data_IF_695823336586
#
_entry.id   IF_695823336586
#
_cell.length_a   1.000
_cell.length_b   1.000
_cell.length_c   1.000
_cell.angle_alpha   90.00
_cell.angle_beta   90.00
_cell.angle_gamma   90.00
#
_symmetry.space_group_name_H-M   'P 1'
#
loop_
_entity.id
_entity.type
_entity.pdbx_description
1 polymer ?
#
# COMPACT_ATOMS: atom_id res chain seq x y z
N UNK A 1 -6.98 33.78 -11.36
CA UNK A 1 -5.64 32.67 -12.13
C UNK A 1 -6.52 31.90 -12.51
N UNK A 2 -5.93 31.12 -13.54
CA UNK A 2 -6.74 29.94 -14.16
C UNK A 2 -5.91 28.89 -13.30
N UNK A 3 -6.13 28.10 -12.97
CA UNK A 3 -5.47 26.48 -12.34
C UNK A 3 -5.37 25.93 -13.57
N UNK A 4 -4.00 25.65 -14.13
CA UNK A 4 -4.02 24.12 -15.63
C UNK A 4 -4.31 23.60 -15.34
N UNK A 5 -5.23 22.99 -15.63
CA UNK A 5 -6.37 22.05 -15.36
C UNK A 5 -5.36 20.53 -15.43
N UNK A 6 -4.29 20.21 -14.82
CA UNK A 6 -3.31 19.41 -14.43
C UNK A 6 -3.63 18.19 -13.74
N UNK A 7 -4.73 18.61 -12.86
CA UNK A 7 -5.09 17.79 -11.72
C UNK A 7 -5.21 15.80 -11.54
N UNK A 8 -5.65 15.49 -12.79
CA UNK A 8 -5.58 13.67 -13.13
C UNK A 8 -4.35 13.48 -13.20
N UNK A 9 -3.16 14.07 -14.18
CA UNK A 9 -2.00 14.00 -14.29
C UNK A 9 -1.18 13.78 -13.40
N UNK A 10 -1.32 14.99 -12.42
CA UNK A 10 -0.38 14.94 -11.47
C UNK A 10 -0.82 14.07 -10.30
N UNK A 11 -2.40 13.86 -10.49
CA UNK A 11 -2.45 12.38 -9.15
C UNK A 11 -1.91 11.05 -9.74
N UNK A 12 -2.42 10.90 -10.85
CA UNK A 12 -1.96 9.64 -11.68
C UNK A 12 0.24 9.31 -11.27
N UNK A 13 0.57 10.50 -11.37
CA UNK A 13 2.05 10.64 -11.28
C UNK A 13 2.28 10.47 -10.33
N UNK A 14 1.61 11.13 -8.48
CA UNK A 14 1.58 11.09 -7.74
C UNK A 14 0.92 9.50 -7.14
N UNK A 15 0.56 9.01 -7.69
CA UNK A 15 0.07 7.49 -7.70
C UNK A 15 1.38 6.29 -8.06
N UNK A 16 2.03 6.80 -9.26
CA UNK A 16 2.99 5.75 -9.83
C UNK A 16 4.38 6.01 -9.06
N UNK A 17 4.22 7.23 -8.31
CA UNK A 17 5.53 7.63 -7.92
C UNK A 17 5.70 6.87 -6.65
N UNK A 18 4.40 7.30 -5.93
CA UNK A 18 4.44 6.36 -4.35
C UNK A 18 4.55 5.03 -4.67
N UNK A 19 3.90 4.60 -5.52
CA UNK A 19 4.10 2.59 -6.34
C UNK A 19 5.59 2.53 -5.98
N UNK A 20 6.18 3.20 -6.80
CA UNK A 20 7.80 2.94 -6.99
C UNK A 20 8.64 3.48 -5.91
N UNK A 21 8.12 4.03 -5.25
CA UNK A 21 8.91 4.57 -3.70
C UNK A 21 8.56 2.99 -2.92
N UNK A 22 7.35 2.32 -2.37
CA UNK A 22 7.20 1.49 -1.74
C UNK A 22 7.94 0.19 -2.30
N UNK A 23 7.35 -0.03 -3.36
CA UNK A 23 8.39 -1.11 -4.20
C UNK A 23 10.21 -0.73 -4.06
N UNK A 24 10.39 0.37 -3.82
CA UNK A 24 12.15 0.13 -3.78
C UNK A 24 12.27 0.17 -2.27
N UNK A 25 11.47 0.93 -1.18
CA UNK A 25 11.30 0.26 -0.10
C UNK A 25 11.43 -1.13 0.24
N UNK A 26 10.40 -1.82 -0.06
CA UNK A 26 10.26 -3.08 -0.20
C UNK A 26 11.28 -4.19 0.07
N UNK A 27 12.12 -3.77 -1.96
CA UNK A 27 13.11 -4.37 -1.93
C UNK A 27 14.63 -4.16 -0.90
N UNK A 28 14.13 -3.42 -0.47
CA UNK A 28 15.53 -2.65 0.55
C UNK A 28 15.57 -3.19 1.87
N UNK A 29 14.84 -3.66 2.05
CA UNK A 29 14.22 -3.45 4.22
C UNK A 29 13.33 -4.51 4.28
N UNK A 30 12.19 -5.41 3.43
CA UNK A 30 11.58 -6.24 3.76
C UNK A 30 12.64 -7.31 3.09
N UNK A 31 12.08 -8.80 4.54
CA UNK A 31 12.55 -9.80 4.48
C UNK A 31 12.22 -11.05 3.43
N UNK A 32 10.78 -10.23 2.94
CA UNK A 32 10.24 -10.98 1.90
C UNK A 32 9.33 -10.22 1.18
N UNK A 33 8.92 -10.60 -0.23
CA UNK A 33 7.88 -9.87 -0.98
C UNK A 33 6.65 -10.45 -1.15
N UNK A 34 5.45 -10.84 -0.74
CA UNK A 34 4.45 -11.70 -0.73
C UNK A 34 3.34 -11.09 -1.87
N UNK A 35 2.70 -11.86 -2.43
CA UNK A 35 0.89 -11.46 -2.90
C UNK A 35 0.63 -10.80 -1.98
N UNK A 36 -0.53 -9.55 -2.01
CA UNK A 36 -1.02 -9.28 -1.27
C UNK A 36 -2.14 -9.85 -0.51
N UNK A 37 -2.84 -10.77 -1.60
CA UNK A 37 -3.75 -11.70 -1.35
C UNK A 37 -3.44 -12.49 0.04
N UNK A 38 -2.34 -12.32 0.02
CA UNK A 38 -1.99 -13.45 1.18
C UNK A 38 -1.32 -12.77 2.55
N UNK A 39 -1.11 -11.45 1.90
CA UNK A 39 -0.83 -10.73 3.19
C UNK A 39 -2.33 -10.25 3.90
N UNK A 40 -3.27 -10.15 3.07
CA UNK A 40 -4.64 -9.80 3.39
C UNK A 40 -5.34 -11.14 3.93
N UNK A 41 -4.92 -12.03 3.55
CA UNK A 41 -5.45 -13.62 4.79
C UNK A 41 -4.59 -13.50 5.77
N UNK A 42 -3.68 -13.13 6.17
CA UNK A 42 -2.28 -13.67 7.51
C UNK A 42 -3.02 -12.46 8.03
N UNK A 43 -3.15 -11.11 7.43
CA UNK A 43 -3.73 -9.87 8.18
C UNK A 43 -5.10 -10.02 8.96
N UNK A 44 -6.08 -10.87 8.40
CA UNK A 44 -7.85 -10.71 8.45
C UNK A 44 -8.05 -9.57 7.56
N UNK A 45 -7.70 -9.39 6.54
CA UNK A 45 -8.30 -7.78 6.00
C UNK A 45 -8.81 -8.33 4.85
N UNK A 46 -10.20 -8.10 4.27
CA UNK A 46 -10.97 -8.60 2.94
C UNK A 46 -10.05 -8.05 1.95
N UNK A 47 -9.69 -9.20 0.98
CA UNK A 47 -9.08 -9.01 -0.69
C UNK A 47 -9.73 -7.88 -1.09
N UNK A 48 -10.43 -7.36 -0.87
CA UNK A 48 -11.11 -6.20 -1.99
C UNK A 48 -10.97 -4.83 -0.60
N UNK A 49 -10.71 -4.98 0.45
CA UNK A 49 -10.22 -3.47 0.89
C UNK A 49 -8.85 -3.98 0.46
N UNK A 50 -8.14 -4.27 0.45
CA UNK A 50 -6.53 -4.75 0.36
C UNK A 50 -6.13 -3.84 -0.58
N UNK A 51 -7.16 -4.36 -1.81
CA UNK A 51 -7.13 -3.63 -3.05
C UNK A 51 -7.14 -2.80 -3.27
N UNK A 52 -8.20 -2.43 -3.27
CA UNK A 52 -8.59 -0.46 -3.28
C UNK A 52 -7.69 0.37 -1.87
N UNK A 53 -7.13 -0.31 -1.10
CA UNK A 53 -5.96 0.18 -0.42
C UNK A 53 -4.70 0.30 -0.90
N UNK A 54 -4.47 -0.94 -1.57
CA UNK A 54 -2.92 -0.87 -2.67
C UNK A 54 -3.61 -0.01 -3.90
N UNK A 55 -4.37 0.58 -4.69
CA UNK A 55 -4.76 1.03 -5.57
C UNK A 55 -4.71 2.50 -5.59
N UNK A 56 -5.20 3.33 -4.20
CA UNK A 56 -4.90 4.41 -3.38
C UNK A 56 -4.13 4.55 -2.97
N UNK A 57 -2.54 3.78 -2.72
CA UNK A 57 -1.65 3.37 -2.17
C UNK A 57 -1.21 4.08 -1.12
N UNK A 58 -2.32 3.77 0.17
CA UNK A 58 -2.53 4.00 1.91
C UNK A 58 -2.01 2.87 2.23
N UNK A 59 -1.27 1.98 1.48
CA UNK A 59 -0.59 0.64 2.03
C UNK A 59 0.74 0.38 1.24
N UNK A 60 1.70 0.38 1.35
CA UNK A 60 2.97 -0.21 0.99
C UNK A 60 2.89 -1.61 0.17
N UNK A 61 2.21 -1.32 -0.78
CA UNK A 61 2.13 -2.06 -2.01
C UNK A 61 2.16 -1.62 -3.35
N UNK A 62 2.68 -2.92 -4.07
CA UNK A 62 3.08 -2.22 -5.85
C UNK A 62 3.01 -3.41 -6.57
N UNK A 63 2.83 -3.06 -7.67
CA UNK A 63 2.38 -4.03 -8.46
C UNK A 63 3.87 -4.63 -9.50
N UNK A 64 3.89 -6.28 -9.54
CA UNK A 64 4.90 -6.53 -9.93
C UNK A 64 4.61 -8.05 -11.08
N UNK A 65 4.80 -7.69 -12.36
CA UNK A 65 4.19 -8.40 -13.26
C UNK A 65 2.69 -8.17 -13.58
N UNK A 66 1.54 -7.16 -13.32
CA UNK A 66 0.41 -6.99 -13.07
C UNK A 66 -0.14 -7.60 -11.86
N UNK A 67 0.47 -7.94 -10.92
CA UNK A 67 0.02 -8.66 -9.56
C UNK A 67 0.72 -7.79 -8.22
N UNK A 68 -0.26 -7.43 -7.51
CA UNK A 68 -0.56 -6.78 -6.32
C UNK A 68 0.45 -7.34 -5.26
N UNK A 69 1.55 -6.97 -5.02
CA UNK A 69 2.65 -7.29 -3.47
C UNK A 69 2.86 -6.48 -2.72
N UNK A 70 3.13 -6.95 -1.67
CA UNK A 70 3.64 -6.78 -0.25
C UNK A 70 4.79 -6.93 0.48
N UNK A 71 5.88 -5.95 1.32
CA UNK A 71 6.14 -6.67 1.95
C UNK A 71 5.75 -7.56 3.28
N UNK A 72 6.01 -8.81 3.20
CA UNK A 72 5.68 -8.95 4.52
C UNK A 72 5.66 -8.50 6.07
N UNK A 73 6.56 -7.62 6.38
CA UNK A 73 6.81 -7.26 7.42
C UNK A 73 5.99 -6.61 7.77
N UNK A 74 5.46 -5.66 7.06
CA UNK A 74 4.14 -4.96 6.83
C UNK A 74 2.95 -5.03 7.66
N UNK A 75 3.28 -4.62 9.49
CA UNK A 75 1.91 -4.95 10.08
C UNK A 75 1.18 -3.68 9.66
N UNK A 76 -0.02 -4.06 9.29
CA UNK A 76 -1.12 -3.42 9.49
C UNK A 76 -1.52 -2.46 10.90
N UNK A 77 -1.13 -1.42 10.79
CA UNK A 77 -1.73 -0.01 11.92
C UNK A 77 -3.36 -0.15 12.30
N UNK A 78 -3.79 -1.08 13.01
CA UNK A 78 -4.86 -1.51 13.14
C UNK A 78 -4.73 -0.25 14.26
N UNK A 79 -5.50 0.80 14.64
CA UNK A 79 -6.14 1.06 15.73
C UNK A 79 -6.58 0.27 16.56
N UNK A 80 -6.37 -0.81 17.70
CA UNK A 80 -6.20 -0.74 18.55
C UNK A 80 -6.55 0.43 19.79
N UNK A 81 -7.55 0.89 19.95
CA UNK A 81 -7.90 1.69 21.49
C UNK A 81 -7.32 0.82 22.38
N UNK A 82 -5.83 1.49 22.47
CA UNK A 82 -5.21 1.03 23.85
C UNK A 82 -6.06 1.04 25.20
N UNK A 83 -6.81 -0.34 25.46
CA UNK A 83 -6.94 0.13 26.85
C UNK A 83 -5.80 -1.02 27.62
N UNK A 84 -5.01 0.30 27.59
CA UNK A 84 -4.25 0.43 28.85
C UNK A 84 -4.81 0.97 29.99
N UNK A 85 -4.93 0.03 30.65
CA UNK A 85 -5.49 0.00 32.47
C UNK A 85 -4.68 1.16 33.08
N UNK A 86 -4.79 2.33 33.37
CA UNK A 86 -4.51 2.94 34.59
C UNK A 86 -5.62 3.50 35.15
#
# INVERSE_FOLDING_TARGET
MRTNQCDGFVELFALLLMESLHKRIALLSSPKIIKLSEWARQSGVAGNIAANKAARQTIPAFRRGGTWMIGSDYKKITSHCVSMNI
#
